data_IF_682232712353
#
_entry.id   IF_682232712353
#
_cell.length_a   1.000
_cell.length_b   1.000
_cell.length_c   1.000
_cell.angle_alpha   90.00
_cell.angle_beta   90.00
_cell.angle_gamma   90.00
#
_symmetry.space_group_name_H-M   'P 1'
#
loop_
_entity.id
_entity.type
_entity.pdbx_description
1 polymer ?
#
# COMPACT_ATOMS: atom_id res chain seq x y z
N UNK A 1 1.92 -7.56 -21.53
CA UNK A 1 0.64 -7.70 -21.49
C UNK A 1 0.53 -9.32 -21.34
N UNK A 2 0.29 -10.07 -20.41
CA UNK A 2 0.26 -11.42 -20.37
C UNK A 2 -1.64 -12.18 -20.32
N UNK A 3 -2.57 -11.12 -20.81
CA UNK A 3 -3.66 -11.16 -21.36
C UNK A 3 -3.89 -11.40 -23.06
N UNK A 4 -3.73 -12.75 -23.43
CA UNK A 4 -4.42 -13.07 -24.70
C UNK A 4 -5.88 -12.13 -25.05
N UNK A 5 -5.76 -10.76 -25.40
CA UNK A 5 -6.44 -9.85 -25.54
C UNK A 5 -7.75 -10.32 -26.16
N UNK A 6 -7.23 -11.35 -27.04
CA UNK A 6 -8.49 -12.37 -28.37
C UNK A 6 -9.18 -13.61 -27.24
N UNK A 7 -8.83 -14.12 -26.04
CA UNK A 7 -9.89 -14.84 -25.74
C UNK A 7 -10.39 -14.41 -24.41
N UNK A 8 -10.55 -12.99 -24.14
CA UNK A 8 -11.15 -12.69 -22.78
C UNK A 8 -11.05 -13.01 -21.61
N UNK A 9 -10.03 -14.04 -21.19
CA UNK A 9 -9.72 -14.88 -19.99
C UNK A 9 -9.25 -14.13 -18.76
N UNK A 10 -9.04 -14.21 -18.08
CA UNK A 10 -8.99 -13.53 -16.56
C UNK A 10 -7.26 -14.87 -16.43
N UNK A 11 -6.79 -13.54 -15.45
CA UNK A 11 -5.29 -13.70 -15.64
C UNK A 11 -5.18 -15.24 -14.95
N UNK A 12 -6.57 -15.42 -13.41
CA UNK A 12 -6.51 -16.09 -12.63
C UNK A 12 -6.79 -17.76 -13.73
N UNK A 13 -7.95 -17.43 -14.49
CA UNK A 13 -8.19 -18.36 -15.73
C UNK A 13 -6.87 -19.27 -16.16
N UNK A 14 -6.14 -18.09 -16.48
CA UNK A 14 -4.46 -18.51 -17.01
C UNK A 14 -3.78 -19.30 -16.29
N UNK A 15 -3.33 -18.84 -15.08
CA UNK A 15 -2.53 -19.13 -13.89
C UNK A 15 -3.12 -20.76 -13.74
N UNK A 16 -4.74 -20.62 -13.74
CA UNK A 16 -5.29 -22.11 -13.31
C UNK A 16 -5.30 -23.71 -14.06
N UNK A 17 -4.87 -22.88 -15.47
CA UNK A 17 -4.48 -23.64 -16.83
C UNK A 17 -3.12 -23.52 -17.55
N UNK A 18 -2.18 -23.27 -16.41
CA UNK A 18 -0.85 -22.89 -16.94
C UNK A 18 0.14 -23.88 -17.72
N UNK A 19 -0.90 -24.99 -17.39
CA UNK A 19 0.06 -26.02 -18.44
C UNK A 19 -0.30 -25.99 -20.03
N UNK A 20 -2.00 -25.15 -19.94
CA UNK A 20 -1.91 -25.80 -21.79
C UNK A 20 -1.47 -24.33 -22.43
N UNK A 21 -0.54 -23.69 -21.89
CA UNK A 21 0.08 -22.33 -22.61
C UNK A 21 1.63 -22.53 -22.56
N UNK A 22 2.15 -23.01 -24.07
CA UNK A 22 3.25 -23.30 -24.64
C UNK A 22 4.73 -22.31 -23.92
N UNK A 23 3.43 -20.95 -24.14
CA UNK A 23 4.95 -19.72 -23.77
C UNK A 23 4.75 -19.77 -22.05
N UNK A 24 4.16 -20.41 -21.24
CA UNK A 24 4.21 -20.53 -19.86
C UNK A 24 5.21 -21.81 -19.56
N UNK A 25 5.95 -22.42 -20.02
CA UNK A 25 6.11 -23.93 -19.91
C UNK A 25 7.38 -23.77 -19.15
N UNK A 26 8.37 -22.62 -18.65
CA UNK A 26 9.08 -22.36 -17.49
C UNK A 26 8.46 -21.85 -16.31
N UNK A 27 7.34 -21.06 -15.84
CA UNK A 27 6.36 -20.89 -15.30
C UNK A 27 5.69 -21.39 -15.28
N UNK A 28 4.88 -22.69 -15.49
CA UNK A 28 4.17 -23.68 -14.62
C UNK A 28 4.26 -23.74 -13.22
N UNK A 29 5.29 -24.05 -12.76
CA UNK A 29 5.21 -24.62 -11.17
C UNK A 29 5.52 -23.67 -10.22
N UNK A 30 5.67 -22.43 -10.52
CA UNK A 30 5.83 -21.29 -9.34
C UNK A 30 3.99 -20.65 -9.94
N UNK A 31 3.52 -21.14 -11.12
CA UNK A 31 2.07 -20.39 -11.45
C UNK A 31 1.15 -21.40 -10.27
N UNK A 32 1.73 -22.49 -10.27
CA UNK A 32 0.73 -23.66 -10.02
C UNK A 32 0.72 -23.27 -8.09
N UNK A 33 1.91 -23.27 -7.92
CA UNK A 33 2.08 -23.04 -6.06
C UNK A 33 1.23 -21.75 -5.75
N UNK A 34 1.71 -20.77 -7.01
CA UNK A 34 0.66 -19.84 -6.66
C UNK A 34 -0.94 -19.64 -6.25
N UNK A 35 -1.13 -20.47 -7.48
CA UNK A 35 -3.08 -21.11 -7.56
C UNK A 35 -3.08 -21.76 -6.24
N UNK A 36 -2.22 -23.04 -5.83
CA UNK A 36 -2.53 -23.80 -4.50
C UNK A 36 -2.73 -22.33 -3.35
N UNK A 37 -1.82 -21.57 -3.02
CA UNK A 37 -1.61 -20.23 -2.42
C UNK A 37 -3.34 -19.94 -2.50
N UNK A 38 -3.65 -18.78 -3.52
CA UNK A 38 -4.53 -18.47 -3.97
C UNK A 38 -5.88 -18.93 -3.44
N UNK A 39 -6.06 -20.32 -3.72
CA UNK A 39 -7.53 -21.43 -3.42
C UNK A 39 -7.40 -21.53 -1.72
N UNK A 40 -6.37 -22.01 -1.35
CA UNK A 40 -6.28 -22.00 0.21
C UNK A 40 -6.91 -20.64 0.78
N UNK A 41 -6.10 -19.59 0.77
CA UNK A 41 -6.72 -18.24 0.46
C UNK A 41 -8.46 -17.64 0.83
N UNK A 42 -8.62 -18.56 -0.65
CA UNK A 42 -10.38 -18.32 -0.96
C UNK A 42 -11.27 -19.21 0.03
N UNK A 43 -10.70 -20.30 -0.05
CA UNK A 43 -11.11 -21.39 1.28
C UNK A 43 -11.47 -20.80 2.88
N UNK A 44 -10.13 -20.15 3.14
CA UNK A 44 -10.15 -19.44 4.36
C UNK A 44 -11.24 -18.34 4.27
N UNK A 45 -11.14 -17.15 3.37
CA UNK A 45 -11.78 -15.99 3.40
C UNK A 45 -13.54 -16.62 3.78
N UNK A 46 -13.79 -17.60 2.78
CA UNK A 46 -15.34 -18.59 3.54
C UNK A 46 -15.31 -19.04 4.21
N UNK A 47 -14.25 -19.86 4.79
CA UNK A 47 -14.90 -20.55 6.15
C UNK A 47 -14.61 -20.19 7.61
N UNK A 48 -13.76 -19.29 7.80
CA UNK A 48 -12.90 -18.36 9.00
C UNK A 48 -13.42 -17.13 9.29
N UNK A 49 -12.73 -16.77 10.23
CA UNK A 49 -13.13 -15.22 11.33
C UNK A 49 -12.12 -14.62 10.48
N UNK A 50 -12.58 -13.40 9.90
CA UNK A 50 -11.57 -12.24 8.83
C UNK A 50 -10.16 -12.16 10.28
N UNK A 51 -10.00 -12.40 11.16
CA UNK A 51 -8.41 -12.20 11.95
C UNK A 51 -7.95 -13.63 11.86
N UNK A 52 -8.94 -14.56 11.80
CA UNK A 52 -8.18 -15.78 11.42
C UNK A 52 -7.53 -15.70 9.86
N UNK A 53 -8.51 -15.18 8.81
CA UNK A 53 -8.09 -14.94 7.24
C UNK A 53 -6.94 -14.50 7.58
N UNK A 54 -6.61 -13.63 8.09
CA UNK A 54 -5.93 -12.14 8.10
C UNK A 54 -4.46 -13.18 8.69
N UNK A 55 -4.47 -13.72 9.69
CA UNK A 55 -3.56 -14.81 10.48
C UNK A 55 -2.95 -15.86 8.99
N UNK A 56 -3.72 -16.63 8.63
CA UNK A 56 -3.78 -17.21 7.47
C UNK A 56 -2.88 -16.59 6.15
N UNK A 57 -3.53 -15.40 5.56
CA UNK A 57 -3.00 -14.76 4.80
C UNK A 57 -1.15 -14.93 5.00
N UNK A 58 -0.64 -14.37 5.90
CA UNK A 58 0.89 -14.47 6.51
C UNK A 58 1.64 -15.91 7.13
N UNK A 59 0.39 -16.89 7.33
CA UNK A 59 1.28 -18.15 7.29
C UNK A 59 1.46 -18.52 6.20
N UNK A 60 -0.07 -19.13 5.16
CA UNK A 60 0.18 -19.14 3.55
C UNK A 60 0.95 -18.87 2.81
N UNK A 61 1.08 -17.85 2.51
CA UNK A 61 1.99 -17.21 2.27
C UNK A 61 3.48 -16.91 2.12
N UNK A 62 4.03 -17.82 3.59
CA UNK A 62 5.27 -17.80 3.94
C UNK A 62 5.88 -16.78 4.44
N UNK A 63 5.01 -15.69 4.56
CA UNK A 63 6.06 -14.37 4.65
C UNK A 63 5.97 -13.65 6.07
N UNK A 64 5.97 -15.09 7.27
CA UNK A 64 6.04 -15.08 8.33
C UNK A 64 7.69 -15.67 8.14
N UNK A 65 7.36 -17.16 7.65
CA UNK A 65 9.17 -17.93 7.73
C UNK A 65 9.98 -17.10 7.18
N UNK A 66 9.41 -16.30 5.83
CA UNK A 66 10.91 -15.61 4.80
C UNK A 66 11.14 -14.64 6.29
N UNK A 67 10.07 -13.63 6.87
CA UNK A 67 10.71 -12.57 7.56
C UNK A 67 11.87 -13.81 9.27
N UNK A 68 10.94 -14.33 9.77
CA UNK A 68 12.07 -15.10 10.42
C UNK A 68 13.57 -15.44 10.08
N UNK A 69 13.73 -16.45 8.91
CA UNK A 69 14.84 -16.78 8.07
C UNK A 69 16.03 -15.35 8.34
N UNK A 70 14.95 -14.08 7.62
CA UNK A 70 16.00 -12.72 7.33
C UNK A 70 16.25 -12.21 8.55
N UNK A 71 15.36 -12.42 10.11
CA UNK A 71 15.66 -12.15 11.44
C UNK A 71 16.94 -13.37 11.85
N UNK A 72 17.00 -14.39 11.39
CA UNK A 72 18.43 -15.16 11.74
C UNK A 72 19.16 -14.76 11.33
N UNK A 73 19.39 -13.84 10.10
CA UNK A 73 20.06 -13.69 9.55
C UNK A 73 21.14 -12.79 9.76
N UNK A 74 20.44 -11.73 11.08
CA UNK A 74 20.91 -10.24 11.56
C UNK A 74 20.16 -9.05 10.54
N UNK A 75 19.15 -9.49 9.49
CA UNK A 75 18.76 -8.01 9.01
C UNK A 75 17.78 -7.32 10.26
N UNK A 76 18.29 -6.21 10.75
CA UNK A 76 17.39 -5.16 11.76
C UNK A 76 16.47 -4.90 11.84
N UNK A 77 16.15 -4.85 10.04
CA UNK A 77 14.32 -4.27 9.85
C UNK A 77 13.47 -5.60 9.80
N UNK A 78 13.69 -6.96 9.73
CA UNK A 78 13.25 -7.97 10.33
C UNK A 78 12.26 -8.53 11.24
N UNK A 79 12.92 -7.82 12.60
CA UNK A 79 12.22 -8.30 13.27
C UNK A 79 11.07 -7.11 13.85
N UNK A 80 11.60 -6.17 13.42
CA UNK A 80 10.54 -4.70 13.43
C UNK A 80 8.92 -4.83 12.08
N UNK A 81 9.73 -5.87 11.32
CA UNK A 81 8.62 -6.24 10.88
C UNK A 81 7.81 -7.25 11.11
N UNK A 82 8.29 -8.34 11.69
CA UNK A 82 6.96 -9.13 12.47
C UNK A 82 6.60 -8.87 13.49
N UNK A 83 6.45 -8.15 13.95
CA UNK A 83 6.11 -7.23 15.22
C UNK A 83 4.76 -6.32 14.74
N UNK A 84 5.30 -5.96 13.29
CA UNK A 84 3.77 -4.89 13.15
C UNK A 84 3.27 -6.10 12.17
N UNK A 85 3.65 -7.20 11.80
CA UNK A 85 2.72 -8.34 11.29
C UNK A 85 1.85 -8.94 12.86
N UNK A 86 2.18 -8.91 13.92
CA UNK A 86 1.37 -9.50 15.27
C UNK A 86 0.35 -7.85 15.50
N UNK A 87 1.03 -6.87 15.28
CA UNK A 87 -0.08 -5.81 15.21
C UNK A 87 -1.05 -5.43 14.31
N UNK A 88 -0.53 -5.98 12.89
CA UNK A 88 -1.63 -6.20 11.85
C UNK A 88 -3.28 -6.99 12.11
N UNK A 89 -2.45 -8.09 13.08
CA UNK A 89 -3.56 -9.46 13.30
C UNK A 89 -4.54 -8.60 14.38
N UNK A 90 -3.99 -8.16 15.49
CA UNK A 90 -4.38 -7.51 16.72
C UNK A 90 -5.50 -6.60 15.46
N UNK A 91 -4.97 -5.53 14.91
CA UNK A 91 -5.91 -4.07 14.39
C UNK A 91 -7.12 -4.73 13.60
N UNK A 92 -6.92 -5.90 12.59
CA UNK A 92 -7.76 -6.89 12.01
C UNK A 92 -9.02 -7.44 13.44
N UNK A 93 -8.34 -8.21 14.69
CA UNK A 93 -9.30 -8.65 15.61
C UNK A 93 -10.06 -7.44 16.06
N UNK A 94 -9.60 -6.00 16.35
CA UNK A 94 -10.34 -4.80 17.03
C UNK A 94 -11.00 -4.47 16.19
N UNK A 95 -10.89 -4.27 14.91
CA UNK A 95 -12.06 -4.66 14.25
C UNK A 95 -13.44 -5.79 13.74
N UNK A 96 -13.26 -6.72 14.02
CA UNK A 96 -13.94 -7.87 14.24
C UNK A 96 -14.96 -7.34 15.55
N UNK A 97 -14.19 -7.23 16.72
CA UNK A 97 -14.81 -6.84 17.95
C UNK A 97 -16.08 -6.02 17.76
N UNK A 98 -15.56 -4.89 17.03
CA UNK A 98 -16.08 -3.42 17.00
C UNK A 98 -17.60 -3.91 15.96
N UNK A 99 -17.27 -4.26 14.97
CA UNK A 99 -18.62 -4.37 13.81
C UNK A 99 -18.90 -5.94 14.05
N UNK A 100 -18.82 -7.09 14.88
CA UNK A 100 -19.67 -8.11 14.94
C UNK A 100 -19.49 -8.93 13.90
N UNK A 101 -20.78 -8.91 13.44
CA UNK A 101 -21.63 -10.20 12.05
C UNK A 101 -21.06 -8.97 11.12
N UNK A 102 -21.26 -7.89 11.06
CA UNK A 102 -20.91 -7.22 10.04
C UNK A 102 -19.31 -6.97 9.59
N UNK A 103 -18.56 -7.23 10.04
CA UNK A 103 -16.66 -7.23 9.49
C UNK A 103 -16.69 -8.01 8.37
N UNK A 104 -16.36 -7.15 7.51
CA UNK A 104 -15.89 -7.75 6.12
C UNK A 104 -14.30 -7.66 6.21
N UNK A 105 -13.91 -8.46 4.74
CA UNK A 105 -12.65 -7.91 4.45
C UNK A 105 -12.71 -6.73 3.73
N UNK A 106 -14.18 -6.86 2.98
CA UNK A 106 -14.02 -5.39 2.31
C UNK A 106 -14.18 -3.73 3.02
N UNK A 107 -15.17 -4.07 4.14
CA UNK A 107 -15.10 -2.83 4.89
C UNK A 107 -13.95 -2.74 5.83
N UNK A 108 -13.11 -4.00 6.43
CA UNK A 108 -12.01 -3.81 6.87
C UNK A 108 -10.83 -2.52 5.63
N UNK A 109 -11.05 -3.08 4.65
CA UNK A 109 -10.03 -2.26 3.89
C UNK A 109 -10.64 -1.15 3.60
N UNK A 110 -11.39 -0.54 3.54
CA UNK A 110 -12.13 0.23 3.04
C UNK A 110 -12.12 1.38 4.70
N UNK A 111 -12.12 1.10 6.09
CA UNK A 111 -11.67 1.14 6.99
C UNK A 111 -10.21 2.40 6.65
N UNK A 112 -9.30 0.91 6.40
CA UNK A 112 -7.66 1.49 6.53
C UNK A 112 -7.52 2.42 5.19
N UNK A 113 -8.33 2.35 4.21
CA UNK A 113 -8.32 3.47 3.54
C UNK A 113 -8.75 4.84 3.47
N UNK A 114 -9.48 4.87 4.85
CA UNK A 114 -9.98 5.81 5.41
C UNK A 114 -9.07 6.08 6.62
N UNK A 115 -8.72 5.54 7.36
CA UNK A 115 -7.49 5.72 8.50
C UNK A 115 -6.31 5.85 7.47
N UNK A 116 -6.28 7.01 7.25
CA UNK A 116 -5.27 7.53 6.32
C UNK A 116 -4.37 8.40 8.33
N UNK A 117 -3.26 8.88 7.81
CA UNK A 117 -2.35 9.04 9.54
C UNK A 117 -3.45 10.77 10.02
N UNK A 118 -4.83 10.89 9.73
CA UNK A 118 -5.35 11.76 10.20
C UNK A 118 -6.30 11.29 11.77
N UNK A 119 -5.94 10.13 12.15
CA UNK A 119 -6.51 10.16 13.60
C UNK A 119 -5.45 9.63 14.43
N UNK A 120 -4.28 10.50 14.21
CA UNK A 120 -2.81 11.04 15.39
C UNK A 120 -3.11 12.08 15.00
N UNK A 121 -4.06 12.93 14.62
CA UNK A 121 -3.61 14.25 14.17
C UNK A 121 -4.56 14.98 15.28
N UNK A 122 -3.80 15.59 16.40
CA UNK A 122 -4.90 16.37 17.21
C UNK A 122 -4.54 18.36 17.05
N UNK A 123 -5.57 18.55 16.05
CA UNK A 123 -5.75 19.78 16.14
C UNK A 123 -5.57 21.04 17.09
N UNK A 124 -5.38 20.54 18.19
CA UNK A 124 -5.73 21.58 19.49
C UNK A 124 -3.89 21.56 19.99
N UNK A 125 -3.14 20.53 19.64
CA UNK A 125 -1.80 20.39 20.16
C UNK A 125 -1.18 21.61 19.18
N UNK A 126 -0.07 22.29 20.45
CA UNK A 126 0.78 23.13 19.43
C UNK A 126 2.01 22.22 19.00
N UNK A 127 1.71 21.69 17.93
CA UNK A 127 2.86 21.08 17.44
C UNK A 127 2.93 21.38 15.35
N UNK A 128 4.12 20.98 14.60
CA UNK A 128 4.62 21.07 13.61
C UNK A 128 3.94 19.41 12.82
N UNK A 129 2.79 19.78 12.30
CA UNK A 129 2.90 17.82 11.74
C UNK A 129 3.51 17.97 10.46
N UNK A 130 4.41 16.80 10.06
CA UNK A 130 4.96 16.56 8.91
C UNK A 130 4.14 15.16 8.16
N UNK A 131 4.20 15.43 6.84
CA UNK A 131 3.12 14.45 6.24
C UNK A 131 3.15 14.33 4.85
N UNK A 132 2.89 13.82 3.88
CA UNK A 132 2.74 13.36 2.34
C UNK A 132 1.43 14.48 1.97
N UNK A 133 1.74 14.78 1.16
CA UNK A 133 0.22 15.94 0.27
C UNK A 133 -0.93 14.43 -0.24
N UNK A 134 -0.13 13.49 0.12
CA UNK A 134 -1.94 12.16 0.19
C UNK A 134 -2.48 12.18 1.30
N UNK A 135 -2.01 12.13 2.67
CA UNK A 135 -2.28 11.85 3.26
C UNK A 135 -2.82 13.44 4.36
N UNK A 136 -2.74 14.52 3.42
CA UNK A 136 -3.30 15.47 3.89
C UNK A 136 -4.40 15.90 3.22
N UNK A 137 -5.16 15.08 2.29
CA UNK A 137 -6.09 14.90 1.67
C UNK A 137 -7.43 15.19 3.03
N UNK A 138 -8.20 16.10 2.93
CA UNK A 138 -9.50 15.95 3.55
C UNK A 138 -8.40 16.76 5.03
N UNK A 139 -7.81 16.99 5.33
CA UNK A 139 -7.17 18.12 6.31
C UNK A 139 -6.92 19.49 5.70
N UNK A 140 -7.48 20.84 6.86
CA UNK A 140 -7.24 22.05 6.64
C UNK A 140 -5.88 22.24 7.80
N UNK A 141 -5.20 23.27 7.46
CA UNK A 141 -4.02 23.38 8.15
C UNK A 141 -4.28 25.86 7.83
N UNK A 142 -4.13 26.26 9.28
CA UNK A 142 -3.78 27.62 9.24
C UNK A 142 -2.39 28.22 8.08
N UNK A 143 -1.55 27.00 8.12
CA UNK A 143 -0.10 27.70 7.94
C UNK A 143 0.44 26.46 6.90
N UNK A 144 0.60 26.14 5.67
CA UNK A 144 0.96 25.37 4.98
C UNK A 144 2.53 25.41 4.22
N UNK A 145 3.20 24.98 4.26
CA UNK A 145 4.58 24.35 4.16
C UNK A 145 4.94 23.22 3.22
N UNK A 146 4.66 23.85 1.89
CA UNK A 146 5.03 22.83 1.07
C UNK A 146 6.61 22.51 -0.10
N UNK A 147 7.02 21.99 0.58
CA UNK A 147 8.54 21.89 0.13
C UNK A 147 8.75 20.76 -0.70
N UNK A 148 9.79 21.10 -1.54
CA UNK A 148 10.30 20.33 -2.81
C UNK A 148 9.45 20.37 -4.07
N UNK A 149 8.60 21.66 -4.18
CA UNK A 149 8.45 22.00 -5.15
C UNK A 149 9.22 22.00 -6.92
N UNK A 150 10.21 21.33 -7.32
CA UNK A 150 10.69 20.93 -8.08
C UNK A 150 11.43 19.97 -8.79
N UNK A 151 11.64 20.08 -10.24
CA UNK A 151 11.56 18.74 -11.32
C UNK A 151 12.45 17.95 -10.81
N UNK A 152 11.86 16.67 -10.47
CA UNK A 152 12.69 15.44 -10.42
C UNK A 152 12.22 14.86 -8.98
N UNK A 153 11.92 15.63 -7.70
CA UNK A 153 11.16 15.98 -6.71
C UNK A 153 9.29 15.93 -6.81
N UNK A 154 8.97 17.11 -6.92
CA UNK A 154 7.34 17.22 -7.16
C UNK A 154 7.45 17.99 -8.52
N UNK A 155 7.03 17.51 -9.63
CA UNK A 155 6.79 16.33 -10.35
C UNK A 155 7.90 15.14 -10.01
N UNK A 156 7.52 14.09 -9.47
CA UNK A 156 8.63 12.77 -9.76
C UNK A 156 9.39 12.56 -10.93
N UNK A 157 10.49 11.95 -11.13
CA UNK A 157 11.02 12.06 -11.67
C UNK A 157 10.65 10.64 -12.88
N UNK A 158 10.02 10.05 -12.68
CA UNK A 158 8.92 9.02 -13.07
C UNK A 158 7.59 9.52 -13.50
N UNK A 159 7.11 10.58 -13.14
CA UNK A 159 5.92 11.04 -13.82
C UNK A 159 5.90 11.54 -14.72
N UNK A 160 7.33 12.13 -15.54
CA UNK A 160 7.49 12.87 -16.41
C UNK A 160 7.23 12.10 -18.29
N UNK A 161 7.72 10.50 -17.48
CA UNK A 161 7.20 9.61 -18.75
C UNK A 161 5.95 8.88 -19.17
N UNK A 162 4.97 9.66 -18.53
CA UNK A 162 3.46 9.46 -18.65
C UNK A 162 2.54 10.68 -18.37
N UNK A 163 2.04 11.12 -19.55
CA UNK A 163 0.88 12.51 -19.46
C UNK A 163 -0.36 12.20 -17.81
N UNK A 164 -0.18 11.25 -17.81
CA UNK A 164 -1.39 10.48 -16.80
C UNK A 164 -1.04 10.56 -15.52
N UNK A 165 0.36 10.12 -15.07
CA UNK A 165 1.38 10.59 -14.06
C UNK A 165 1.31 12.17 -13.44
N UNK A 166 1.78 12.64 -14.82
CA UNK A 166 1.97 14.05 -14.99
C UNK A 166 0.88 15.16 -14.68
N UNK A 167 -0.28 14.10 -14.98
CA UNK A 167 -1.62 15.28 -14.24
C UNK A 167 -2.35 14.45 -13.37
N UNK A 168 -1.64 13.58 -12.14
CA UNK A 168 -2.44 12.86 -11.57
C UNK A 168 -0.64 14.12 -10.05
N UNK A 169 0.27 14.21 -10.51
CA UNK A 169 1.28 14.94 -9.99
C UNK A 169 0.03 16.99 -9.84
N UNK A 170 -0.42 16.96 -10.93
CA UNK A 170 -1.04 18.36 -11.10
C UNK A 170 -2.18 18.12 -9.97
N UNK A 171 -3.28 17.31 -9.82
CA UNK A 171 -4.25 16.93 -9.21
C UNK A 171 -3.06 17.08 -7.57
N UNK A 172 -2.48 16.46 -6.93
CA UNK A 172 -1.88 16.57 -5.62
C UNK A 172 -1.19 17.72 -5.70
N UNK A 173 -0.57 18.64 -6.42
CA UNK A 173 -0.46 20.06 -6.25
C UNK A 173 -1.79 20.88 -5.43
N UNK A 174 -2.95 20.83 -6.65
CA UNK A 174 -3.80 21.33 -6.06
C UNK A 174 -4.62 21.23 -4.75
N UNK A 175 -4.32 19.73 -4.51
CA UNK A 175 -4.82 19.50 -2.74
C UNK A 175 -3.90 19.99 -2.14
N UNK A 176 -2.21 19.94 -2.58
CA UNK A 176 -1.49 20.71 -1.60
C UNK A 176 -1.47 22.20 -1.26
N UNK A 177 -1.68 23.00 -2.16
CA UNK A 177 -1.93 24.38 -1.83
C UNK A 177 -3.32 24.66 -1.19
N UNK A 178 -4.67 23.66 -1.70
CA UNK A 178 -6.07 23.57 -1.06
C UNK A 178 -5.38 23.76 0.26
N UNK A 179 -4.65 23.17 1.12
CA UNK A 179 -5.03 22.85 2.23
C UNK A 179 -4.58 24.00 3.15
N UNK A 180 -4.28 25.52 2.92
CA UNK A 180 -3.82 26.22 3.09
C UNK A 180 -4.67 27.29 3.69
N UNK A 181 -5.09 27.53 5.17
CA UNK A 181 -6.84 28.42 5.79
C UNK A 181 -6.25 29.55 5.73
N UNK A 182 -4.97 30.13 5.86
CA UNK A 182 -4.38 31.51 5.55
C UNK A 182 -3.31 31.73 4.92
N UNK A 183 -2.22 31.42 5.20
CA UNK A 183 -0.59 31.17 4.25
C UNK A 183 -0.43 29.72 3.57
N UNK A 184 0.38 30.32 2.66
CA UNK A 184 1.19 28.66 1.59
C UNK A 184 2.33 29.31 1.49
N UNK A 185 3.13 28.73 1.96
CA UNK A 185 4.74 28.92 1.56
C UNK A 185 5.21 27.46 1.24
N UNK A 186 5.57 27.99 -0.77
CA UNK A 186 6.32 26.89 -1.31
C UNK A 186 7.89 27.34 -1.16
N UNK A 187 8.44 26.16 -1.47
CA UNK A 187 9.79 26.26 -1.57
C UNK A 187 10.30 25.47 -2.60
N UNK A 188 11.62 25.09 -2.94
CA UNK A 188 11.92 24.68 -4.00
C UNK A 188 13.92 25.04 -3.77
N UNK A 189 14.70 24.27 -4.54
CA UNK A 189 16.33 24.03 -4.06
C UNK A 189 16.92 23.82 -5.64
N UNK A 190 17.55 25.04 -5.74
CA UNK A 190 18.21 25.54 -6.91
C UNK A 190 19.01 24.13 -7.37
N UNK A 191 19.51 23.77 -6.04
CA UNK A 191 20.78 22.23 -6.56
C UNK A 191 19.86 21.53 -5.08
N UNK A 192 19.85 19.83 -5.79
CA UNK A 192 20.07 19.10 -4.62
C UNK A 192 20.39 17.91 -4.49
N UNK A 193 21.06 17.29 -3.93
CA UNK A 193 22.00 15.93 -3.76
C UNK A 193 20.77 14.98 -3.37
N UNK A 194 20.50 14.29 -4.54
CA UNK A 194 19.45 12.85 -4.65
C UNK A 194 20.40 11.79 -4.97
N UNK A 195 20.49 10.93 -3.44
CA UNK A 195 21.12 9.57 -3.66
C UNK A 195 23.07 9.58 -4.28
N UNK A 196 23.50 11.03 -4.02
CA UNK A 196 24.68 10.87 -3.74
C UNK A 196 24.94 11.73 -5.30
N UNK A 197 23.95 12.10 -5.82
CA UNK A 197 24.21 13.08 -7.39
C UNK A 197 23.24 14.51 -7.00
N UNK A 198 24.23 15.60 -7.66
CA UNK A 198 23.64 16.78 -7.76
C UNK A 198 23.33 16.84 -8.85
#
# INVERSE_FOLDING_TARGET
GLGDVYKRQSMLDVISHADQYAKLSRAIAPLFKFWDIYQKLQESLETKTLDEFASDVIEITGYRAMLEADAAKGHEDAADRLQNLGQLVNNVKSYCDQHGEEASLEGYLEDIALISDIDSYNESADQVVLMTIHSAKGLEFPYVFLIGMEEGVFPSEMSKYSEADLEEERRLAYVGITRAKKELYISNSVTRMLYGRT
#
